data_IF_711160242960
#
_entry.id   IF_711160242960
#
_cell.length_a   1.000
_cell.length_b   1.000
_cell.length_c   1.000
_cell.angle_alpha   90.00
_cell.angle_beta   90.00
_cell.angle_gamma   90.00
#
_symmetry.space_group_name_H-M   'P 1'
#
loop_
_entity.id
_entity.type
_entity.pdbx_description
1 polymer ?
#
# COMPACT_ATOMS: atom_id res chain seq x y z
N UNK A 1 19.83 27.53 25.62
CA UNK A 1 20.13 26.83 27.06
C UNK A 1 19.27 25.36 27.04
N UNK A 2 19.74 24.70 27.86
CA UNK A 2 19.98 23.49 27.72
C UNK A 2 18.84 22.98 28.76
N UNK A 3 17.71 22.65 28.42
CA UNK A 3 16.93 22.28 29.66
C UNK A 3 16.75 20.54 29.33
N UNK A 4 17.70 19.70 29.95
CA UNK A 4 18.37 18.59 30.19
C UNK A 4 17.02 17.61 30.64
N UNK A 5 15.85 18.27 30.78
CA UNK A 5 14.72 17.64 31.51
C UNK A 5 13.40 17.22 30.34
N UNK A 6 13.10 15.95 30.46
CA UNK A 6 11.87 15.35 29.89
C UNK A 6 10.71 15.69 30.27
N UNK A 7 9.25 16.53 29.87
CA UNK A 7 8.01 16.78 30.13
C UNK A 7 7.56 15.44 30.34
N UNK A 8 7.05 15.91 31.25
CA UNK A 8 5.73 15.15 31.87
C UNK A 8 4.46 15.53 31.10
N UNK A 9 3.44 14.74 30.31
CA UNK A 9 2.11 15.90 30.67
C UNK A 9 1.02 14.64 31.17
N UNK A 10 0.14 14.98 32.06
CA UNK A 10 -1.41 14.63 32.69
C UNK A 10 -2.35 15.49 32.42
N UNK A 11 -3.00 15.13 33.38
CA UNK A 11 -4.61 15.74 33.03
C UNK A 11 -4.72 17.10 33.86
N UNK A 12 -3.61 17.63 34.36
CA UNK A 12 -3.71 18.77 35.17
C UNK A 12 -2.57 20.01 34.69
N UNK A 13 -1.85 19.42 33.59
CA UNK A 13 -1.16 20.32 32.29
C UNK A 13 0.13 19.59 32.36
N UNK A 14 0.96 20.80 32.16
CA UNK A 14 2.43 20.24 31.43
C UNK A 14 3.42 20.35 32.42
N UNK A 15 4.56 19.53 32.61
CA UNK A 15 5.66 19.53 33.96
C UNK A 15 6.88 18.87 33.41
N UNK A 16 7.87 19.80 34.27
CA UNK A 16 9.41 19.67 33.68
C UNK A 16 9.65 19.00 34.78
N UNK A 17 10.37 17.67 34.77
CA UNK A 17 11.52 17.01 35.48
C UNK A 17 10.72 16.29 36.64
N UNK A 18 11.62 15.62 37.27
CA UNK A 18 11.57 14.58 38.58
C UNK A 18 11.64 15.29 40.04
N UNK A 19 10.46 15.20 40.71
CA UNK A 19 10.16 15.85 41.79
C UNK A 19 11.20 16.54 42.79
N UNK A 20 10.70 18.05 42.94
CA UNK A 20 9.13 18.41 42.94
C UNK A 20 8.61 18.48 41.47
N UNK A 21 7.54 17.96 40.74
CA UNK A 21 7.06 18.32 39.53
C UNK A 21 6.91 19.77 39.71
N UNK A 22 7.68 20.71 38.35
CA UNK A 22 7.59 21.90 38.06
C UNK A 22 6.05 22.06 36.87
N UNK A 23 5.42 22.61 37.00
CA UNK A 23 3.98 23.20 36.33
C UNK A 23 4.70 24.17 35.41
N UNK A 24 4.28 23.99 34.08
CA UNK A 24 4.97 24.74 32.84
C UNK A 24 3.59 25.15 32.08
N UNK A 25 2.61 24.45 32.14
CA UNK A 25 1.50 25.34 31.77
C UNK A 25 0.26 24.55 32.35
N UNK A 26 -0.90 24.85 32.14
CA UNK A 26 -2.62 24.41 32.24
C UNK A 26 -3.33 23.81 30.60
N UNK A 27 -3.59 22.82 30.53
CA UNK A 27 -4.86 22.54 29.23
C UNK A 27 -5.58 23.60 29.49
N UNK A 28 -6.76 24.45 28.71
CA UNK A 28 -7.64 25.09 27.98
C UNK A 28 -8.53 24.74 26.54
N UNK A 29 -9.45 25.34 26.86
CA UNK A 29 -10.44 25.55 25.62
C UNK A 29 -9.53 26.13 24.06
N UNK A 30 -8.77 27.01 24.53
CA UNK A 30 -8.10 27.71 23.81
C UNK A 30 -7.04 26.96 22.78
N UNK A 31 -5.79 27.78 22.13
CA UNK A 31 -4.90 27.05 21.56
C UNK A 31 -3.55 26.79 22.59
N UNK A 32 -3.15 25.57 23.12
CA UNK A 32 -2.31 25.50 23.78
C UNK A 32 -1.18 24.53 22.97
N UNK A 33 0.40 25.42 23.48
CA UNK A 33 1.33 25.03 23.04
C UNK A 33 2.14 24.63 23.95
N UNK A 34 2.83 23.34 23.22
CA UNK A 34 3.43 22.92 24.32
C UNK A 34 4.95 22.36 23.54
N UNK A 35 5.85 22.59 23.56
CA UNK A 35 7.35 22.57 23.17
C UNK A 35 8.62 22.59 23.74
N UNK A 36 9.09 21.07 23.70
CA UNK A 36 9.95 20.38 24.42
C UNK A 36 11.43 20.31 23.58
N UNK A 37 12.20 20.43 24.02
CA UNK A 37 13.81 20.31 23.45
C UNK A 37 14.83 20.05 24.16
N UNK A 38 15.22 18.36 24.50
CA UNK A 38 15.83 17.92 25.84
C UNK A 38 16.57 16.81 24.92
N UNK A 39 17.94 16.91 25.78
CA UNK A 39 18.59 15.48 25.80
C UNK A 39 18.64 14.49 26.25
N UNK A 40 17.72 14.41 26.80
CA UNK A 40 17.04 13.10 27.61
C UNK A 40 16.38 12.14 26.32
N UNK A 41 16.50 10.84 26.95
CA UNK A 41 15.63 9.64 26.12
C UNK A 41 14.11 10.49 25.34
N UNK A 42 13.54 10.98 26.04
CA UNK A 42 12.31 11.41 25.72
C UNK A 42 12.23 12.75 25.81
N UNK A 43 11.36 14.00 24.65
CA UNK A 43 11.57 14.89 24.60
C UNK A 43 10.11 14.93 25.55
N UNK A 44 8.79 14.78 25.10
CA UNK A 44 7.65 14.32 26.30
C UNK A 44 7.64 12.96 26.10
N UNK A 45 7.15 13.23 27.77
CA UNK A 45 6.74 11.62 27.81
C UNK A 45 5.11 11.86 28.44
N UNK A 46 4.28 10.77 28.37
CA UNK A 46 3.37 9.83 28.86
C UNK A 46 3.45 8.60 29.48
N UNK A 47 3.34 8.35 30.95
CA UNK A 47 4.63 7.59 32.07
C UNK A 47 3.55 6.06 31.52
N UNK A 48 2.69 6.43 32.01
CA UNK A 48 1.46 5.60 32.31
C UNK A 48 0.26 5.25 31.42
N UNK A 49 -0.65 4.07 31.51
CA UNK A 49 -1.65 4.05 30.59
C UNK A 49 -2.95 4.46 31.67
N UNK A 50 -3.00 5.22 32.80
CA UNK A 50 -4.25 5.61 33.57
C UNK A 50 -3.97 7.17 33.35
N UNK A 51 -3.17 7.59 32.48
CA UNK A 51 -2.67 9.14 32.72
C UNK A 51 -3.26 9.45 31.06
N UNK A 52 -4.38 10.37 31.48
CA UNK A 52 -4.99 11.50 30.37
C UNK A 52 -4.29 12.41 30.11
N UNK A 53 -3.69 12.95 28.90
CA UNK A 53 -3.59 13.82 28.47
C UNK A 53 -4.77 14.42 27.98
N UNK A 54 -5.23 15.58 28.35
CA UNK A 54 -6.72 16.54 27.90
C UNK A 54 -6.79 17.71 27.62
N UNK A 55 -6.35 18.14 25.96
CA UNK A 55 -6.20 19.84 25.96
C UNK A 55 -7.49 20.47 26.12
N UNK A 56 -8.66 19.74 26.11
CA UNK A 56 -9.96 20.50 26.34
C UNK A 56 -10.40 21.24 25.01
N UNK A 57 -9.77 20.93 23.54
CA UNK A 57 -10.24 21.20 22.81
C UNK A 57 -9.34 23.00 22.59
N UNK A 58 -9.42 22.96 21.12
CA UNK A 58 -8.98 24.27 20.42
C UNK A 58 -7.60 23.86 19.43
N UNK A 59 -7.09 24.74 18.61
CA UNK A 59 -6.04 24.41 17.82
C UNK A 59 -4.63 23.87 18.67
N UNK A 60 -4.29 23.06 18.90
CA UNK A 60 -3.22 22.87 20.14
C UNK A 60 -2.06 22.34 19.09
N UNK A 61 -0.93 22.35 19.75
CA UNK A 61 0.38 21.82 19.19
C UNK A 61 1.54 21.34 20.28
N UNK A 62 1.51 20.16 20.05
CA UNK A 62 2.70 19.22 21.00
C UNK A 62 3.52 18.96 20.36
N UNK A 63 5.03 19.50 20.90
CA UNK A 63 5.59 19.17 20.02
C UNK A 63 7.14 18.41 21.00
N UNK A 64 7.30 17.02 20.89
CA UNK A 64 8.70 16.60 21.95
C UNK A 64 9.89 16.40 20.77
N UNK A 65 10.99 17.25 21.05
CA UNK A 65 12.39 16.91 20.29
C UNK A 65 13.02 16.13 21.03
N UNK A 66 13.82 15.17 20.85
CA UNK A 66 14.61 14.55 22.07
C UNK A 66 16.34 14.56 20.92
N UNK A 67 17.51 14.60 21.75
CA UNK A 67 18.42 14.61 20.80
C UNK A 67 19.75 13.10 22.23
N UNK A 68 19.11 12.43 21.62
CA UNK A 68 19.44 11.56 22.94
C UNK A 68 21.22 11.15 22.08
N UNK A 69 21.94 10.89 23.49
CA UNK A 69 22.72 9.59 23.03
C UNK A 69 22.69 8.36 23.49
N UNK A 70 21.70 8.45 24.23
CA UNK A 70 21.04 6.71 25.11
C UNK A 70 20.07 6.18 23.88
N UNK A 71 20.10 4.80 24.36
CA UNK A 71 19.01 4.10 23.46
C UNK A 71 17.42 4.15 23.98
N UNK A 72 16.73 3.88 22.90
CA UNK A 72 15.32 3.89 22.65
C UNK A 72 15.03 5.42 22.79
N UNK A 73 15.68 6.42 22.31
CA UNK A 73 14.72 8.03 22.09
C UNK A 73 13.49 8.34 21.41
N UNK A 74 12.91 8.86 22.15
CA UNK A 74 11.45 9.14 21.42
C UNK A 74 11.37 11.12 21.32
N UNK A 75 10.72 11.35 20.03
CA UNK A 75 10.33 12.81 20.37
C UNK A 75 9.06 13.08 21.15
N UNK A 76 8.49 12.00 20.62
CA UNK A 76 7.42 11.71 21.85
C UNK A 76 6.73 10.59 22.23
N UNK A 77 7.31 10.02 23.27
CA UNK A 77 6.89 8.66 23.67
C UNK A 77 5.58 8.12 24.92
N UNK A 78 4.39 7.80 24.54
CA UNK A 78 3.36 7.71 24.80
C UNK A 78 2.95 6.38 25.64
N UNK A 79 2.64 6.27 26.77
CA UNK A 79 2.33 5.01 27.10
C UNK A 79 0.78 5.14 27.72
N UNK A 80 0.17 6.45 27.73
CA UNK A 80 -1.05 6.33 27.75
C UNK A 80 -2.19 7.39 27.35
N UNK A 81 -2.80 8.12 27.74
CA UNK A 81 -3.60 8.48 26.37
C UNK A 81 -3.39 10.26 26.25
N UNK A 82 -3.33 10.66 24.77
CA UNK A 82 -2.88 11.81 24.34
C UNK A 82 -4.37 12.64 23.76
N UNK A 83 -5.21 13.11 24.23
CA UNK A 83 -6.19 13.54 23.83
C UNK A 83 -6.42 15.18 23.55
N UNK A 84 -6.49 15.66 22.12
CA UNK A 84 -6.48 17.00 22.07
C UNK A 84 -7.80 17.60 21.87
N UNK A 85 -9.09 16.34 21.74
CA UNK A 85 -10.41 17.03 21.12
C UNK A 85 -10.57 18.18 20.49
N UNK A 86 -11.47 18.49 19.76
CA UNK A 86 -12.04 18.95 18.80
C UNK A 86 -10.95 20.87 18.24
N UNK A 87 -10.52 20.42 17.23
CA UNK A 87 -9.62 21.33 16.81
C UNK A 87 -8.55 21.32 15.83
N UNK A 88 -8.02 22.02 15.09
CA UNK A 88 -6.94 21.73 14.03
C UNK A 88 -5.60 21.38 14.87
N UNK A 89 -5.42 20.13 15.10
CA UNK A 89 -3.90 20.03 16.07
C UNK A 89 -2.98 19.73 15.43
N UNK A 90 -1.90 19.92 16.22
CA UNK A 90 -0.87 19.39 15.49
C UNK A 90 0.38 18.57 16.84
N UNK A 91 0.55 17.20 16.57
CA UNK A 91 1.15 16.44 17.12
C UNK A 91 2.50 16.02 16.38
N UNK A 92 3.85 16.87 17.02
CA UNK A 92 5.17 16.33 16.49
C UNK A 92 6.19 15.76 16.83
N UNK A 93 6.90 14.65 16.96
CA UNK A 93 7.75 13.96 17.27
C UNK A 93 9.29 14.14 17.00
N UNK A 94 10.05 14.39 17.69
CA UNK A 94 11.50 14.76 16.33
C UNK A 94 12.42 14.17 17.38
N UNK A 95 13.55 12.85 17.02
CA UNK A 95 14.25 12.14 17.72
C UNK A 95 15.40 11.92 16.65
N UNK A 96 16.72 12.78 17.16
CA UNK A 96 17.83 12.17 16.79
C UNK A 96 18.54 11.90 17.76
N UNK A 97 19.16 10.39 17.31
CA UNK A 97 20.46 10.08 17.95
C UNK A 97 21.41 9.39 17.51
N UNK A 98 22.60 9.83 18.12
CA UNK A 98 24.51 9.62 17.47
C UNK A 98 24.68 8.39 18.03
N UNK A 99 23.84 7.38 18.36
CA UNK A 99 24.22 5.95 18.83
C UNK A 99 23.47 4.61 18.86
N UNK A 100 21.88 4.65 18.73
CA UNK A 100 21.11 3.71 18.65
C UNK A 100 19.77 4.07 18.55
N UNK A 101 18.47 3.46 18.52
CA UNK A 101 17.53 3.23 17.67
C UNK A 101 16.46 4.52 18.66
N UNK A 102 16.15 5.34 17.37
CA UNK A 102 15.38 6.47 17.46
C UNK A 102 14.17 6.71 16.89
N UNK A 103 12.95 6.92 17.16
CA UNK A 103 11.90 7.33 17.28
C UNK A 103 11.05 9.25 17.37
N UNK A 104 10.31 9.19 15.65
CA UNK A 104 9.78 10.16 15.90
C UNK A 104 8.31 10.76 17.44
N UNK A 105 7.55 9.86 16.72
CA UNK A 105 6.99 9.21 17.72
C UNK A 105 6.40 7.61 17.95
N UNK A 106 6.77 7.32 19.78
CA UNK A 106 6.55 6.23 19.81
C UNK A 106 5.41 5.57 20.50
N UNK A 107 4.13 5.13 20.29
CA UNK A 107 2.80 5.39 20.70
C UNK A 107 2.74 4.10 20.67
N UNK A 108 2.70 3.58 22.76
CA UNK A 108 1.74 2.04 23.05
C UNK A 108 0.52 2.09 23.66
N UNK A 109 0.28 3.29 23.84
CA UNK A 109 -1.56 3.64 24.31
C UNK A 109 -2.34 4.37 23.28
N UNK A 110 -3.17 5.82 23.56
CA UNK A 110 -3.62 6.16 22.60
C UNK A 110 -3.18 7.34 22.58
N UNK A 111 -3.44 7.72 21.15
CA UNK A 111 -3.61 9.14 20.31
C UNK A 111 -4.75 9.22 19.81
N UNK A 112 -5.39 10.33 20.70
CA UNK A 112 -6.70 10.67 20.03
C UNK A 112 -6.57 12.53 19.38
N UNK A 113 -6.91 12.94 18.05
CA UNK A 113 -6.77 14.47 17.42
C UNK A 113 -7.93 14.69 17.63
N UNK A 114 -9.46 13.91 17.50
CA UNK A 114 -10.45 14.72 17.62
C UNK A 114 -11.55 14.85 16.45
N UNK A 115 -11.91 15.91 15.96
CA UNK A 115 -12.18 16.27 15.16
C UNK A 115 -11.77 17.43 14.33
N UNK A 116 -11.73 17.92 13.35
CA UNK A 116 -11.11 18.97 12.35
C UNK A 116 -9.85 18.24 11.31
N UNK A 117 -9.46 19.40 10.84
CA UNK A 117 -8.03 18.91 10.01
C UNK A 117 -6.85 18.61 11.19
N UNK A 118 -6.52 17.94 11.57
CA UNK A 118 -5.09 17.19 11.90
C UNK A 118 -4.00 16.62 11.65
N UNK A 119 -2.66 17.06 12.46
CA UNK A 119 -1.59 16.86 11.59
C UNK A 119 -0.85 15.86 12.90
N UNK A 120 -0.34 14.69 12.71
CA UNK A 120 0.83 14.20 13.53
C UNK A 120 2.03 13.40 12.51
N UNK A 121 3.08 13.75 13.02
CA UNK A 121 4.54 14.37 12.70
C UNK A 121 5.45 13.57 13.42
N UNK A 122 6.08 12.21 12.54
CA UNK A 122 7.12 11.65 13.29
C UNK A 122 8.23 11.62 12.61
N UNK A 123 9.24 12.16 13.22
CA UNK A 123 11.01 11.83 12.35
C UNK A 123 11.59 11.21 13.20
N UNK A 124 12.35 10.31 12.96
CA UNK A 124 13.43 9.62 13.79
C UNK A 124 14.69 9.80 12.78
N UNK A 125 15.61 9.55 13.45
CA UNK A 125 16.82 10.17 12.69
C UNK A 125 17.92 9.34 13.80
N UNK A 126 18.90 8.20 13.23
CA UNK A 126 19.36 7.22 14.39
C UNK A 126 20.68 7.09 12.94
N UNK A 127 22.31 7.21 13.28
CA UNK A 127 23.48 6.82 12.56
C UNK A 127 23.75 5.46 13.05
N UNK A 128 23.46 4.92 13.48
CA UNK A 128 23.71 3.05 13.55
C UNK A 128 22.70 2.01 13.93
N UNK A 129 21.98 2.18 14.66
CA UNK A 129 20.29 0.70 15.12
C UNK A 129 19.05 1.01 14.40
N UNK A 130 19.11 2.08 13.71
CA UNK A 130 17.66 2.26 12.69
C UNK A 130 16.94 3.28 13.60
N UNK A 131 16.05 3.97 12.88
CA UNK A 131 15.02 5.10 13.05
C UNK A 131 13.71 5.00 12.36
N UNK A 132 12.60 4.49 13.13
CA UNK A 132 11.10 5.22 13.09
C UNK A 132 10.69 6.48 13.00
N UNK A 133 9.97 6.99 12.22
CA UNK A 133 9.28 8.29 12.06
C UNK A 133 8.14 7.93 12.93
N UNK A 134 7.17 6.90 12.76
CA UNK A 134 6.15 6.83 13.88
C UNK A 134 6.50 5.49 14.16
N UNK A 135 6.44 5.06 15.60
CA UNK A 135 6.10 3.66 16.02
C UNK A 135 4.81 3.35 16.89
N UNK A 136 3.50 2.60 16.44
CA UNK A 136 2.63 2.62 17.05
C UNK A 136 2.13 1.19 17.11
N UNK A 137 2.75 0.74 18.44
CA UNK A 137 2.32 -0.43 19.12
C UNK A 137 0.58 -0.26 19.74
N UNK A 138 0.04 0.90 19.91
CA UNK A 138 -1.35 1.14 20.37
C UNK A 138 -2.55 1.57 19.19
N UNK A 139 -3.07 2.80 19.87
CA UNK A 139 -3.97 3.42 18.93
C UNK A 139 -3.42 5.09 18.18
N UNK A 140 -3.72 5.16 17.09
CA UNK A 140 -3.39 6.78 16.65
C UNK A 140 -5.12 6.22 15.99
N UNK A 141 -5.72 7.44 16.41
CA UNK A 141 -7.05 8.15 16.46
C UNK A 141 -7.14 9.44 15.52
N UNK A 142 -7.91 10.17 14.25
CA UNK A 142 -7.62 11.25 14.18
C UNK A 142 -8.89 11.94 13.92
N UNK A 143 -9.76 11.28 13.87
CA UNK A 143 -11.37 11.36 13.39
C UNK A 143 -11.70 11.66 12.43
N UNK A 144 -13.76 12.90 12.72
CA UNK A 144 -13.44 13.46 11.66
C UNK A 144 -12.68 14.50 11.11
N UNK A 145 -11.83 14.91 9.69
CA UNK A 145 -11.25 15.85 9.08
C UNK A 145 -10.17 15.20 8.08
N UNK A 146 -9.49 16.02 7.48
CA UNK A 146 -8.72 15.94 6.34
C UNK A 146 -7.65 16.12 7.12
N UNK A 147 -7.33 14.24 7.84
CA UNK A 147 -6.10 14.41 8.24
C UNK A 147 -4.88 13.85 7.82
N UNK A 148 -3.33 14.71 8.53
CA UNK A 148 -2.30 13.99 7.99
C UNK A 148 -1.36 13.71 8.84
N UNK A 149 -1.06 12.30 8.28
CA UNK A 149 0.05 11.55 9.06
C UNK A 149 1.18 11.14 8.37
N UNK A 150 2.08 11.60 9.01
CA UNK A 150 3.53 11.84 8.26
C UNK A 150 4.51 11.00 8.98
N UNK A 151 5.55 9.67 8.91
CA UNK A 151 6.61 9.58 9.08
C UNK A 151 7.64 8.92 8.37
N UNK A 152 8.58 9.74 9.11
CA UNK A 152 9.78 9.52 8.43
C UNK A 152 11.20 9.02 8.89
N UNK A 153 11.80 8.51 8.67
CA UNK A 153 12.80 7.20 9.56
C UNK A 153 14.18 7.17 8.72
N UNK A 154 14.79 7.84 8.97
CA UNK A 154 16.23 7.89 8.26
C UNK A 154 17.07 6.62 7.91
N UNK A 155 16.20 5.18 8.50
CA UNK A 155 17.08 3.82 8.48
C UNK A 155 16.65 2.99 9.01
N UNK A 156 15.02 2.95 9.29
CA UNK A 156 14.42 1.31 9.42
C UNK A 156 12.97 2.28 8.85
N UNK A 157 11.54 2.69 9.19
CA UNK A 157 10.75 2.68 8.73
C UNK A 157 9.90 4.01 8.96
N UNK A 158 9.80 4.35 7.63
CA UNK A 158 8.56 5.78 8.04
C UNK A 158 7.53 5.83 8.98
N UNK A 159 6.37 4.88 8.57
CA UNK A 159 5.60 4.38 9.91
C UNK A 159 5.69 2.91 10.16
N UNK A 160 5.92 2.42 11.38
CA UNK A 160 5.80 1.04 11.39
C UNK A 160 4.41 1.26 12.34
N UNK A 161 3.73 0.24 11.87
CA UNK A 161 2.27 -0.27 12.79
C UNK A 161 2.56 -1.60 13.10
N UNK A 162 2.45 -2.09 14.39
CA UNK A 162 3.12 -3.37 15.17
C UNK A 162 1.70 -3.77 16.33
N UNK A 163 1.43 -4.55 15.69
CA UNK A 163 0.19 -5.34 16.58
C UNK A 163 -1.15 -3.69 17.05
N UNK A 164 -0.91 -2.68 16.17
CA UNK A 164 -1.43 -1.46 16.71
C UNK A 164 -2.77 -0.92 15.68
N UNK A 165 -3.48 0.10 16.02
CA UNK A 165 -4.63 0.57 15.16
C UNK A 165 -3.91 2.17 14.85
N UNK A 166 -4.30 2.46 13.41
CA UNK A 166 -3.84 3.45 12.94
C UNK A 166 -5.67 3.90 12.34
N UNK A 167 -6.06 5.06 12.87
CA UNK A 167 -7.95 5.14 12.68
C UNK A 167 -7.40 6.61 12.38
N UNK A 168 -8.07 7.03 10.69
CA UNK A 168 -7.65 8.38 10.36
C UNK A 168 -9.64 8.90 10.12
N UNK A 169 -10.51 8.32 10.55
CA UNK A 169 -11.50 8.69 10.61
C UNK A 169 -12.05 8.95 9.23
N UNK A 170 -13.68 10.01 9.29
CA UNK A 170 -13.83 10.23 7.90
C UNK A 170 -13.22 11.54 7.47
N UNK A 171 -13.21 11.61 5.94
CA UNK A 171 -12.66 12.82 5.73
C UNK A 171 -11.53 12.59 4.42
N UNK A 172 -10.68 13.18 4.01
CA UNK A 172 -9.94 13.25 2.82
C UNK A 172 -8.68 12.80 3.40
N UNK A 173 -8.04 11.80 3.94
CA UNK A 173 -7.18 11.51 4.91
C UNK A 173 -5.74 11.20 3.82
N UNK A 174 -4.75 11.82 4.22
CA UNK A 174 -3.15 11.13 3.73
C UNK A 174 -2.60 10.66 4.83
N UNK A 175 -2.31 9.74 4.65
CA UNK A 175 -0.68 8.87 5.02
C UNK A 175 -0.16 8.79 4.78
N UNK A 176 1.39 9.05 5.09
CA UNK A 176 2.66 9.42 4.57
C UNK A 176 3.85 8.30 5.35
N UNK A 177 4.07 7.61 4.42
CA UNK A 177 5.70 6.87 5.09
C UNK A 177 7.01 6.95 4.72
N UNK A 178 7.95 7.39 4.94
CA UNK A 178 9.03 7.79 4.09
C UNK A 178 10.19 7.19 5.23
N UNK A 179 10.81 6.11 4.06
CA UNK A 179 12.09 4.97 5.22
C UNK A 179 12.87 4.44 4.08
N UNK A 180 13.64 3.42 5.19
CA UNK A 180 14.40 2.37 4.18
C UNK A 180 13.50 1.25 3.84
N UNK A 181 12.03 1.18 4.79
CA UNK A 181 11.11 0.69 4.20
C UNK A 181 9.91 1.86 4.63
N UNK A 182 8.96 2.10 3.59
CA UNK A 182 7.90 3.32 3.70
C UNK A 182 7.07 3.33 4.84
N UNK A 183 5.83 2.04 4.56
CA UNK A 183 5.09 1.74 5.74
C UNK A 183 5.36 0.07 6.08
N UNK A 184 5.57 0.11 7.43
CA UNK A 184 4.93 -1.64 7.37
C UNK A 184 4.31 -1.69 8.55
N UNK A 185 3.42 -2.22 8.00
CA UNK A 185 1.61 -2.89 8.92
C UNK A 185 2.04 -4.27 9.33
N UNK A 186 2.26 -4.58 10.63
CA UNK A 186 2.67 -5.98 11.04
C UNK A 186 1.40 -6.39 12.05
N UNK A 187 0.61 -7.50 11.49
CA UNK A 187 -0.43 -8.03 12.18
C UNK A 187 -1.03 -6.80 12.67
N UNK A 188 -1.25 -5.32 12.17
CA UNK A 188 -2.10 -4.49 12.70
C UNK A 188 -3.18 -3.96 11.93
N UNK A 189 -3.79 -3.16 11.73
CA UNK A 189 -5.03 -2.00 11.41
C UNK A 189 -4.48 -0.82 11.02
N UNK A 190 -4.73 -0.45 9.39
CA UNK A 190 -4.47 0.76 9.39
C UNK A 190 -6.23 0.94 8.63
N UNK A 191 -6.99 2.01 8.75
CA UNK A 191 -8.18 2.18 8.52
C UNK A 191 -8.54 3.92 8.22
N UNK A 192 -8.82 4.57 7.47
CA UNK A 192 -8.78 6.01 6.23
C UNK A 192 -10.31 6.19 6.38
N UNK A 193 -11.43 5.26 6.68
CA UNK A 193 -12.48 5.87 6.79
C UNK A 193 -13.28 6.15 5.74
N UNK A 194 -14.57 6.74 5.66
CA UNK A 194 -15.42 7.53 4.27
C UNK A 194 -14.56 8.24 3.72
N UNK A 195 -13.87 8.62 3.00
CA UNK A 195 -13.33 9.88 2.07
C UNK A 195 -12.47 9.58 1.07
N UNK A 196 -11.86 10.06 0.08
CA UNK A 196 -11.12 9.94 -0.99
C UNK A 196 -9.58 10.44 -0.21
N UNK A 197 -9.25 9.25 0.31
CA UNK A 197 -7.59 8.74 1.25
C UNK A 197 -7.06 8.78 -0.34
N UNK A 198 -5.66 8.60 0.76
CA UNK A 198 -4.01 8.95 0.02
C UNK A 198 -3.20 8.28 1.11
N UNK A 199 -2.95 6.80 0.77
CA UNK A 199 -1.86 6.30 1.52
C UNK A 199 -0.27 6.20 0.17
N UNK A 200 0.50 7.26 0.75
CA UNK A 200 1.97 7.32 -0.03
C UNK A 200 3.47 6.51 0.99
N UNK A 201 3.91 5.56 0.37
CA UNK A 201 4.80 4.77 1.42
C UNK A 201 6.02 4.61 0.30
N UNK A 202 7.13 5.11 0.68
CA UNK A 202 8.39 5.57 -0.24
C UNK A 202 9.36 4.82 0.69
N UNK A 203 9.63 3.27 0.04
CA UNK A 203 10.79 2.68 0.77
C UNK A 203 12.39 3.06 -0.31
N UNK A 204 13.28 3.89 0.59
CA UNK A 204 14.82 4.31 -0.07
C UNK A 204 15.54 3.38 -0.46
N UNK A 205 15.77 1.73 0.54
CA UNK A 205 15.94 1.01 0.17
C UNK A 205 15.82 -0.82 0.14
N UNK A 206 14.86 -0.68 1.00
CA UNK A 206 14.07 -1.92 0.73
C UNK A 206 12.76 -1.54 0.26
N UNK A 207 11.33 -2.06 1.22
CA UNK A 207 9.77 -2.40 1.14
C UNK A 207 9.34 -0.69 0.73
N UNK A 208 8.55 -0.54 -0.02
CA UNK A 208 7.68 0.67 -0.12
C UNK A 208 6.79 0.34 1.25
N UNK A 209 5.78 -0.45 0.59
CA UNK A 209 4.45 -1.03 1.77
C UNK A 209 4.24 -2.29 2.07
N UNK A 210 4.32 -2.91 3.34
CA UNK A 210 4.28 -4.55 3.62
C UNK A 210 3.18 -4.04 4.67
N UNK A 211 2.09 -5.11 4.08
CA UNK A 211 0.62 -5.49 4.98
C UNK A 211 1.26 -7.26 5.69
N UNK A 212 1.72 -7.70 6.38
CA UNK A 212 2.44 -9.07 7.23
C UNK A 212 1.17 -9.18 7.81
N UNK A 213 0.20 -10.34 7.80
CA UNK A 213 -1.18 -10.80 8.38
C UNK A 213 -1.58 -9.44 9.02
N UNK A 214 -2.13 -8.23 8.21
CA UNK A 214 -2.29 -7.09 8.92
C UNK A 214 -3.67 -6.46 7.71
N UNK A 215 -4.10 -5.67 8.30
CA UNK A 215 -5.27 -5.23 7.42
C UNK A 215 -5.00 -3.52 6.98
N UNK A 216 -5.08 -3.23 5.85
CA UNK A 216 -5.22 -1.84 5.50
C UNK A 216 -6.50 -1.83 4.38
N UNK A 217 -7.97 -0.65 5.23
CA UNK A 217 -8.85 -0.31 4.41
C UNK A 217 -9.24 1.22 4.42
N UNK A 218 -9.15 1.11 3.11
CA UNK A 218 -9.36 3.08 2.94
C UNK A 218 -10.25 3.41 3.02
N UNK A 219 -11.76 2.09 3.56
CA UNK A 219 -13.28 3.41 3.49
C UNK A 219 -14.13 3.00 1.96
N UNK A 220 -14.34 3.99 1.99
CA UNK A 220 -14.93 4.17 0.83
C UNK A 220 -14.98 5.85 -0.07
N UNK A 221 -14.70 6.13 -0.69
CA UNK A 221 -14.29 7.03 -2.19
C UNK A 221 -13.40 6.55 -3.01
N UNK A 222 -12.86 7.73 -3.56
CA UNK A 222 -11.70 7.62 -4.93
C UNK A 222 -10.45 7.84 -4.02
N UNK A 223 -9.97 6.22 -3.43
CA UNK A 223 -8.91 6.22 -2.74
C UNK A 223 -7.85 6.23 -3.74
N UNK A 224 -6.65 6.27 -3.18
CA UNK A 224 -5.14 6.31 -3.65
C UNK A 224 -4.24 5.37 -3.08
N UNK A 225 -3.54 4.67 -3.36
CA UNK A 225 -2.79 3.66 -2.57
C UNK A 225 -1.32 4.03 -3.85
N UNK A 226 0.04 4.66 -3.49
CA UNK A 226 1.02 5.16 -4.17
C UNK A 226 2.52 4.28 -3.82
N UNK A 227 3.15 3.52 -3.83
CA UNK A 227 4.27 3.03 -3.28
C UNK A 227 5.54 2.94 -4.51
N UNK A 228 6.53 3.51 -3.41
CA UNK A 228 7.68 3.21 -4.06
C UNK A 228 8.79 2.19 -3.16
N UNK A 229 9.41 1.48 -4.12
CA UNK A 229 10.12 0.76 -3.14
C UNK A 229 10.67 -0.72 -3.56
N UNK A 230 11.13 -1.37 -2.97
CA UNK A 230 11.16 -3.23 -3.42
C UNK A 230 9.67 -3.50 -4.04
N UNK A 231 8.76 -3.41 -3.43
CA UNK A 231 7.12 -3.76 -3.54
C UNK A 231 6.33 -3.45 -2.87
N UNK A 232 5.07 -3.14 -2.87
CA UNK A 232 4.13 -3.69 -2.14
C UNK A 232 3.93 -5.19 -2.00
N UNK A 233 4.22 -5.59 -0.43
CA UNK A 233 4.65 -7.02 -0.08
C UNK A 233 3.18 -7.28 1.00
N UNK A 234 2.47 -8.20 0.28
CA UNK A 234 1.18 -8.85 1.14
C UNK A 234 1.76 -10.55 1.71
N UNK A 235 1.73 -10.73 3.28
CA UNK A 235 2.18 -11.87 3.65
C UNK A 235 0.77 -12.19 4.07
N UNK A 236 0.10 -12.84 3.48
CA UNK A 236 -1.56 -13.14 4.37
C UNK A 236 -2.43 -11.88 4.88
N UNK A 237 -1.93 -10.86 4.33
CA UNK A 237 -2.73 -9.63 4.81
C UNK A 237 -3.55 -9.03 3.74
N UNK A 238 -4.85 -8.24 3.93
CA UNK A 238 -5.71 -7.62 3.10
C UNK A 238 -5.75 -6.25 2.66
N UNK A 239 -5.38 -5.95 1.50
CA UNK A 239 -6.10 -4.18 1.52
C UNK A 239 -7.23 -4.27 0.45
N UNK A 240 -7.90 -3.48 1.06
CA UNK A 240 -8.82 -2.92 0.47
C UNK A 240 -9.09 -1.36 0.10
N UNK A 241 -10.13 -1.16 -0.67
CA UNK A 241 -10.29 0.26 -1.02
C UNK A 241 -11.83 0.48 -0.99
N UNK A 242 -12.17 -0.03 -1.30
CA UNK A 242 -14.29 -0.23 -0.94
C UNK A 242 -14.61 0.31 -2.15
N UNK A 243 -15.81 1.29 -1.99
CA UNK A 243 -16.77 1.57 -2.75
C UNK A 243 -15.82 2.98 -3.09
N UNK A 244 -15.58 2.86 -4.61
CA UNK A 244 -15.75 4.56 -5.66
C UNK A 244 -14.08 4.05 -6.58
N UNK A 245 -13.86 4.86 -7.21
CA UNK A 245 -12.76 4.73 -8.64
C UNK A 245 -11.37 4.74 -7.82
N UNK A 246 -10.65 3.51 -7.26
CA UNK A 246 -9.31 3.44 -6.50
C UNK A 246 -8.33 3.46 -7.59
N UNK A 247 -7.29 3.45 -7.07
CA UNK A 247 -5.72 3.53 -7.67
C UNK A 247 -4.98 3.06 -6.74
N UNK A 248 -4.46 1.89 -7.13
CA UNK A 248 -3.48 0.92 -6.23
C UNK A 248 -2.03 1.27 -7.42
N UNK A 249 -1.00 1.99 -7.03
CA UNK A 249 0.33 1.98 -7.64
C UNK A 249 1.35 1.82 -6.93
N UNK A 250 2.35 0.71 -7.56
CA UNK A 250 3.16 -0.05 -7.17
C UNK A 250 4.12 0.32 -8.31
N UNK A 251 6.00 1.01 -7.72
CA UNK A 251 6.91 0.74 -8.44
C UNK A 251 7.61 0.18 -7.89
N UNK A 252 8.01 -0.82 -8.02
CA UNK A 252 8.76 -2.20 -7.70
C UNK A 252 10.58 -1.24 -8.61
N UNK A 253 11.70 -0.94 -7.29
CA UNK A 253 13.18 -0.67 -8.02
C UNK A 253 13.89 -1.78 -8.27
N UNK A 254 13.61 -2.76 -7.81
CA UNK A 254 14.46 -4.21 -7.84
C UNK A 254 13.72 -4.94 -8.44
N UNK A 255 12.78 -5.56 -8.01
CA UNK A 255 12.07 -6.95 -8.32
C UNK A 255 10.93 -6.83 -8.77
N UNK A 256 9.74 -6.37 -8.02
CA UNK A 256 8.53 -6.82 -8.05
C UNK A 256 7.95 -5.27 -7.47
N UNK A 257 6.71 -4.83 -8.68
CA UNK A 257 5.85 -3.68 -8.18
C UNK A 257 5.02 -4.31 -7.23
N UNK A 258 3.88 -5.07 -7.51
CA UNK A 258 3.07 -5.70 -6.64
C UNK A 258 3.59 -7.51 -6.08
N UNK A 259 3.64 -7.65 -5.10
CA UNK A 259 4.03 -8.67 -4.86
C UNK A 259 3.08 -9.64 -3.47
N UNK A 260 2.04 -10.15 -3.75
CA UNK A 260 1.03 -11.05 -3.06
C UNK A 260 1.16 -12.12 -2.39
N UNK A 261 1.35 -12.88 -1.34
CA UNK A 261 1.60 -14.37 -1.58
C UNK A 261 -0.03 -14.98 -0.97
N UNK A 262 0.56 -16.52 -0.83
CA UNK A 262 -0.88 -17.30 -0.36
C UNK A 262 -1.65 -16.54 0.60
N UNK A 263 -2.92 -16.61 0.28
CA UNK A 263 -4.07 -16.29 1.42
C UNK A 263 -3.98 -14.47 1.71
N UNK A 264 -2.99 -13.97 0.74
CA UNK A 264 -3.67 -12.45 0.69
C UNK A 264 -4.24 -11.90 -0.23
N UNK A 265 -4.73 -10.80 -0.23
CA UNK A 265 -6.19 -10.18 -0.86
C UNK A 265 -5.88 -9.08 -1.28
N UNK A 266 -5.90 -8.65 -2.29
CA UNK A 266 -6.29 -6.94 -2.86
C UNK A 266 -7.77 -7.11 -3.20
N UNK A 267 -8.45 -6.23 -2.48
CA UNK A 267 -10.06 -6.22 -3.32
C UNK A 267 -10.15 -4.49 -3.24
N UNK A 268 -10.48 -4.07 -4.70
CA UNK A 268 -10.98 -2.46 -4.68
C UNK A 268 -11.95 -2.68 -4.40
N UNK A 269 -13.02 -3.06 -5.26
CA UNK A 269 -14.44 -3.25 -4.32
C UNK A 269 -15.42 -2.39 -5.71
N UNK A 270 -16.22 -1.83 -5.25
CA UNK A 270 -17.48 -1.14 -6.34
C UNK A 270 -16.66 0.30 -6.97
N UNK A 271 -16.60 0.12 -8.31
CA UNK A 271 -15.71 1.48 -8.79
C UNK A 271 -15.33 0.70 -10.23
N UNK A 272 -14.55 1.95 -10.86
CA UNK A 272 -14.12 1.99 -12.22
C UNK A 272 -12.37 2.04 -11.43
N UNK A 273 -11.78 0.71 -10.91
CA UNK A 273 -10.76 0.71 -10.43
C UNK A 273 -9.66 0.85 -11.16
N UNK A 274 -8.53 1.11 -10.42
CA UNK A 274 -6.71 0.94 -11.41
C UNK A 274 -5.96 0.40 -10.08
N UNK A 275 -5.02 -0.84 -11.18
CA UNK A 275 -4.45 -1.23 -9.96
C UNK A 275 -3.03 -1.36 -11.37
N UNK A 276 -1.91 -0.83 -11.14
CA UNK A 276 -0.61 -0.75 -11.85
C UNK A 276 0.68 -1.67 -10.54
N UNK A 277 1.14 -2.29 -11.16
CA UNK A 277 2.01 -2.63 -10.98
C UNK A 277 3.24 -2.50 -11.88
N UNK A 278 4.46 -2.02 -11.92
CA UNK A 278 5.98 -1.69 -12.46
C UNK A 278 7.19 -2.20 -11.68
N UNK A 279 7.74 -2.89 -12.57
CA UNK A 279 9.15 -3.14 -12.04
C UNK A 279 9.91 -3.99 -13.11
N UNK A 280 11.34 -3.90 -12.71
CA UNK A 280 12.64 -4.58 -13.84
C UNK A 280 12.46 -5.67 -13.77
N UNK A 281 11.53 -6.48 -13.08
CA UNK A 281 11.43 -7.95 -13.37
C UNK A 281 9.91 -8.54 -13.19
N UNK A 282 9.15 -8.38 -12.30
CA UNK A 282 7.51 -8.88 -12.38
C UNK A 282 6.62 -7.40 -12.17
N UNK A 283 6.18 -7.14 -13.50
CA UNK A 283 4.87 -5.84 -12.88
C UNK A 283 4.21 -5.80 -11.43
N UNK A 284 3.30 -7.68 -11.62
CA UNK A 284 2.47 -7.67 -10.50
C UNK A 284 2.80 -9.49 -10.68
N UNK A 285 3.18 -9.95 -8.95
CA UNK A 285 3.26 -10.93 -8.78
C UNK A 285 2.23 -11.70 -7.78
N UNK A 286 1.21 -12.31 -8.24
CA UNK A 286 -0.11 -13.24 -7.83
C UNK A 286 -0.10 -14.49 -7.32
N UNK A 287 -0.08 -14.46 -6.10
CA UNK A 287 -0.03 -15.98 -5.41
C UNK A 287 -1.44 -16.43 -4.62
N UNK A 288 -1.70 -14.87 -4.12
CA UNK A 288 -3.02 -14.77 -3.99
C UNK A 288 -4.40 -14.04 -4.86
N UNK A 289 -5.50 -13.43 -4.05
CA UNK A 289 -6.41 -13.09 -4.67
C UNK A 289 -6.42 -11.42 -4.96
N UNK A 290 -6.36 -11.36 -6.29
CA UNK A 290 -6.95 -9.51 -6.31
C UNK A 290 -8.00 -10.05 -7.39
N UNK A 291 -8.71 -8.94 -6.60
CA UNK A 291 -10.31 -8.97 -7.21
C UNK A 291 -10.50 -7.40 -7.38
N UNK A 292 -11.19 -6.62 -8.12
CA UNK A 292 -11.54 -5.53 -8.58
C UNK A 292 -12.74 -5.20 -8.24
N UNK A 293 -13.78 -6.34 -8.32
CA UNK A 293 -15.42 -6.48 -8.30
C UNK A 293 -16.12 -5.44 -9.33
N UNK A 294 -16.61 -4.33 -9.26
CA UNK A 294 -18.02 -4.16 -10.21
C UNK A 294 -17.38 -3.15 -10.70
N UNK A 295 -17.26 -2.78 -12.06
CA UNK A 295 -16.79 -1.62 -12.55
C UNK A 295 -16.10 -1.88 -13.79
N UNK A 296 -15.47 -0.71 -14.57
CA UNK A 296 -15.03 -1.09 -15.94
C UNK A 296 -13.30 -0.84 -15.21
N UNK A 297 -12.75 -1.57 -15.16
CA UNK A 297 -11.60 -2.16 -14.04
C UNK A 297 -10.54 -1.94 -15.20
N UNK A 298 -8.82 -1.63 -14.13
CA UNK A 298 -7.74 -1.36 -15.25
C UNK A 298 -6.88 -2.46 -13.95
N UNK A 299 -6.57 -3.27 -15.11
CA UNK A 299 -4.60 -4.19 -14.49
C UNK A 299 -3.67 -3.94 -14.96
N UNK A 300 -2.62 -3.44 -14.44
CA UNK A 300 -1.55 -3.16 -15.54
C UNK A 300 -0.62 -3.91 -14.99
N UNK A 301 0.48 -5.07 -15.45
CA UNK A 301 1.71 -5.36 -14.81
C UNK A 301 2.39 -5.37 -15.68
N UNK A 302 3.41 -4.72 -15.16
CA UNK A 302 4.78 -4.47 -16.38
C UNK A 302 5.79 -4.38 -15.92
N UNK A 303 6.91 -4.92 -16.69
CA UNK A 303 8.23 -5.17 -16.47
C UNK A 303 9.21 -5.05 -17.67
N UNK A 304 10.03 -4.51 -17.34
CA UNK A 304 11.10 -3.95 -18.26
C UNK A 304 12.71 -4.07 -17.69
N UNK A 305 13.10 -5.42 -17.91
CA UNK A 305 14.19 -5.67 -17.63
C UNK A 305 15.61 -5.18 -18.81
N UNK A 306 16.76 -5.03 -17.78
CA UNK A 306 17.89 -4.48 -18.99
C UNK A 306 18.99 -6.04 -18.87
N UNK A 307 19.77 -6.36 -19.71
CA UNK A 307 21.31 -7.23 -19.92
C UNK A 307 19.92 -8.82 -20.24
N UNK A 308 19.52 -9.07 -20.79
CA UNK A 308 19.45 -10.46 -20.81
C UNK A 308 18.12 -10.80 -19.79
N UNK A 309 18.06 -9.73 -18.72
CA UNK A 309 17.09 -10.61 -17.74
C UNK A 309 15.58 -11.38 -18.15
N UNK A 310 15.33 -11.61 -16.82
CA UNK A 310 13.68 -12.30 -17.17
C UNK A 310 12.92 -11.17 -16.87
N UNK A 311 11.61 -11.13 -17.02
CA UNK A 311 10.78 -9.93 -16.97
C UNK A 311 9.16 -10.62 -17.77
N UNK A 312 8.06 -10.23 -16.41
CA UNK A 312 7.00 -10.81 -16.48
C UNK A 312 6.11 -9.47 -16.13
N UNK A 313 5.01 -9.28 -17.03
CA UNK A 313 4.10 -8.37 -17.06
C UNK A 313 3.58 -8.41 -15.76
N UNK A 314 2.70 -9.68 -15.37
CA UNK A 314 1.92 -11.08 -14.24
C UNK A 314 2.42 -12.02 -14.20
N UNK A 315 2.68 -12.55 -12.50
CA UNK A 315 3.45 -13.87 -12.95
C UNK A 315 2.88 -14.73 -11.75
N UNK A 316 2.55 -15.79 -11.48
CA UNK A 316 2.08 -16.51 -10.27
C UNK A 316 1.15 -17.41 -10.27
N UNK A 317 1.08 -18.28 -9.24
CA UNK A 317 0.09 -19.18 -9.21
C UNK A 317 -1.56 -18.44 -8.56
N UNK A 318 -2.02 -17.51 -8.16
CA UNK A 318 -3.07 -17.12 -7.62
C UNK A 318 -4.12 -17.15 -8.36
N UNK A 319 -4.83 -15.98 -8.25
CA UNK A 319 -6.26 -15.40 -8.98
C UNK A 319 -6.98 -14.06 -9.31
N UNK A 320 -6.55 -13.84 -10.44
CA UNK A 320 -7.05 -12.15 -11.03
C UNK A 320 -8.23 -12.24 -10.96
N UNK A 321 -9.28 -11.51 -10.52
CA UNK A 321 -10.66 -11.41 -10.94
C UNK A 321 -10.77 -9.52 -11.08
N UNK A 322 -11.99 -9.57 -12.24
CA UNK A 322 -12.32 -8.10 -12.61
C UNK A 322 -13.62 -8.00 -12.20
N UNK A 323 -14.55 -8.94 -12.22
CA UNK A 323 -16.34 -9.34 -12.11
C UNK A 323 -16.59 -8.26 -13.09
N UNK A 324 -17.72 -7.32 -12.29
CA UNK A 324 -18.88 -7.16 -13.76
C UNK A 324 -18.23 -5.65 -14.48
N UNK A 325 -18.31 -5.76 -15.65
CA UNK A 325 -18.30 -4.40 -16.39
C UNK A 325 -17.20 -4.60 -17.46
N UNK A 326 -16.19 -3.50 -18.00
CA UNK A 326 -16.28 -3.69 -19.23
C UNK A 326 -14.51 -3.59 -19.05
N UNK A 327 -13.88 -4.84 -18.48
CA UNK A 327 -12.37 -4.73 -17.66
C UNK A 327 -11.21 -4.99 -18.76
N UNK A 328 -10.11 -4.39 -18.28
CA UNK A 328 -8.89 -4.42 -19.52
C UNK A 328 -8.13 -5.35 -18.31
N UNK A 329 -7.24 -6.07 -18.25
CA UNK A 329 -5.91 -6.63 -18.07
C UNK A 329 -5.00 -6.73 -18.92
N UNK A 330 -4.06 -5.81 -18.85
CA UNK A 330 -2.62 -5.72 -19.57
C UNK A 330 -1.31 -6.34 -18.91
N UNK A 331 -0.52 -7.34 -19.17
CA UNK A 331 0.51 -7.71 -18.60
C UNK A 331 1.61 -7.44 -20.15
N UNK A 332 2.65 -6.48 -19.96
CA UNK A 332 3.85 -6.11 -20.87
C UNK A 332 4.91 -6.65 -19.99
N UNK A 333 5.84 -7.06 -20.95
CA UNK A 333 7.23 -7.63 -20.64
C UNK A 333 8.14 -6.62 -21.49
N UNK A 334 9.12 -6.31 -20.96
CA UNK A 334 10.38 -5.76 -22.17
C UNK A 334 12.02 -6.24 -21.68
N UNK A 335 12.87 -5.99 -22.36
CA UNK A 335 13.89 -6.88 -22.08
C UNK A 335 14.84 -6.23 -23.36
N UNK A 336 15.75 -5.07 -22.68
CA UNK A 336 16.64 -4.56 -23.51
C UNK A 336 15.93 -3.85 -24.68
N UNK A 337 14.65 -2.79 -23.86
CA UNK A 337 14.02 -1.89 -24.57
C UNK A 337 13.06 -2.61 -26.30
N UNK A 338 13.29 -4.17 -25.94
CA UNK A 338 12.34 -5.23 -26.44
C UNK A 338 11.39 -5.77 -26.41
N UNK A 339 10.07 -5.43 -26.85
CA UNK A 339 9.05 -5.74 -26.27
C UNK A 339 8.53 -7.46 -26.14
N UNK A 340 8.52 -8.04 -25.17
CA UNK A 340 8.54 -9.58 -25.28
C UNK A 340 7.14 -10.20 -25.38
N UNK A 341 7.02 -11.47 -26.11
CA UNK A 341 6.45 -11.99 -26.52
C UNK A 341 5.33 -12.84 -25.41
N UNK A 342 6.08 -13.12 -24.51
CA UNK A 342 5.68 -14.30 -23.27
C UNK A 342 5.62 -13.08 -21.79
N UNK A 343 4.54 -12.73 -21.25
CA UNK A 343 4.53 -11.64 -20.76
C UNK A 343 3.63 -12.08 -19.25
N UNK A 344 3.11 -13.08 -19.15
CA UNK A 344 2.57 -13.75 -18.29
C UNK A 344 3.33 -15.21 -18.33
N UNK A 345 3.14 -15.85 -16.50
CA UNK A 345 3.74 -16.99 -16.12
C UNK A 345 2.92 -17.32 -14.94
N UNK A 346 3.88 -18.71 -14.34
CA UNK A 346 3.38 -18.92 -12.98
C UNK A 346 2.45 -20.05 -13.00
N UNK A 347 1.53 -20.07 -14.14
CA UNK A 347 -0.05 -20.65 -14.10
C UNK A 347 -1.02 -20.06 -13.22
N UNK A 348 -0.61 -18.32 -13.45
CA UNK A 348 -1.97 -17.65 -12.91
C UNK A 348 -3.54 -17.82 -13.66
N UNK A 349 -4.47 -17.79 -13.20
CA UNK A 349 -5.76 -17.91 -13.31
C UNK A 349 -6.22 -16.33 -13.65
N UNK A 350 -6.83 -15.92 -14.24
CA UNK A 350 -8.01 -14.60 -14.71
C UNK A 350 -9.22 -14.87 -15.38
N UNK A 351 -9.73 -14.36 -14.26
CA UNK A 351 -10.91 -14.16 -14.86
C UNK A 351 -12.12 -13.09 -14.58
N UNK A 352 -12.25 -12.33 -16.02
CA UNK A 352 -12.55 -11.54 -16.43
C UNK A 352 -14.39 -11.02 -15.93
N UNK A 353 -15.06 -12.42 -15.54
CA UNK A 353 -16.47 -12.49 -15.42
C UNK A 353 -17.46 -11.67 -16.45
N UNK A 354 -18.09 -10.31 -16.50
CA UNK A 354 -18.53 -10.22 -17.32
C UNK A 354 -18.96 -8.80 -17.76
N UNK A 355 -19.06 -8.74 -19.22
CA UNK A 355 -19.01 -7.45 -19.82
C UNK A 355 -18.07 -7.85 -21.15
N UNK A 356 -18.34 -6.46 -21.72
CA UNK A 356 -16.87 -7.06 -23.06
C UNK A 356 -15.38 -6.10 -22.87
N UNK A 357 -14.72 -7.45 -22.13
CA UNK A 357 -13.81 -7.56 -21.66
C UNK A 357 -12.48 -7.27 -22.82
N UNK A 358 -10.98 -6.98 -22.04
CA UNK A 358 -9.87 -7.35 -23.17
C UNK A 358 -9.02 -7.74 -22.02
N UNK A 359 -8.30 -8.95 -23.02
CA UNK A 359 -7.09 -9.41 -21.95
C UNK A 359 -5.85 -9.38 -23.08
N UNK A 360 -4.99 -8.28 -22.54
CA UNK A 360 -3.36 -8.14 -23.06
C UNK A 360 -2.41 -9.10 -22.54
N UNK A 361 -1.96 -10.35 -23.16
CA UNK A 361 -0.60 -10.70 -22.69
C UNK A 361 -0.84 -12.36 -23.12
N UNK A 362 0.46 -13.08 -23.06
CA UNK A 362 0.76 -14.23 -23.33
C UNK A 362 1.58 -14.99 -22.44
N UNK A 363 1.52 -16.42 -22.22
CA UNK A 363 1.95 -16.92 -21.40
C UNK A 363 0.94 -18.13 -20.79
N UNK A 364 2.28 -19.09 -19.99
CA UNK A 364 1.69 -19.86 -19.45
C UNK A 364 0.79 -19.07 -18.06
N UNK A 365 -0.77 -19.57 -18.46
CA UNK A 365 -1.97 -19.16 -17.40
C UNK A 365 -3.44 -19.83 -17.94
N UNK A 366 -4.28 -19.28 -17.10
CA UNK A 366 -5.57 -19.66 -17.73
C UNK A 366 -6.24 -18.19 -17.64
N UNK A 367 -7.26 -18.00 -18.78
CA UNK A 367 -7.75 -16.66 -18.59
C UNK A 367 -9.62 -17.36 -19.24
N UNK A 368 -10.40 -16.73 -18.68
CA UNK A 368 -11.56 -16.58 -18.92
C UNK A 368 -12.20 -15.28 -19.04
N UNK A 369 -12.79 -15.29 -20.26
CA UNK A 369 -13.09 -13.94 -20.84
C UNK A 369 -14.61 -13.40 -20.07
N UNK A 370 -14.98 -15.35 -19.62
CA UNK A 370 -16.37 -15.06 -19.29
C UNK A 370 -18.08 -15.02 -19.90
N UNK A 371 -18.55 -13.51 -19.77
CA UNK A 371 -20.12 -14.37 -20.45
C UNK A 371 -19.55 -12.08 -20.95
N UNK A 372 -20.22 -12.26 -22.22
CA UNK A 372 -19.88 -10.82 -23.58
C UNK A 372 -19.49 -11.11 -24.20
N UNK A 373 -19.38 -10.30 -25.27
CA UNK A 373 -18.15 -9.92 -26.33
C UNK A 373 -16.57 -9.37 -25.82
N UNK A 374 -16.15 -10.66 -25.67
CA UNK A 374 -14.26 -10.36 -25.39
C UNK A 374 -13.35 -10.64 -25.86
N UNK A 375 -12.52 -10.08 -25.79
CA UNK A 375 -10.62 -9.66 -26.62
C UNK A 375 -10.07 -10.31 -26.07
N UNK A 376 -9.42 -11.11 -26.78
CA UNK A 376 -7.68 -11.66 -26.44
C UNK A 376 -7.11 -10.60 -27.33
N UNK A 377 -6.32 -9.91 -27.00
CA UNK A 377 -5.25 -8.65 -27.57
C UNK A 377 -3.69 -9.26 -27.66
N UNK A 378 -3.29 -10.46 -29.06
CA UNK A 378 -2.59 -10.81 -28.85
C UNK A 378 -1.17 -10.05 -30.28
N UNK A 379 -1.39 -8.58 -30.38
CA UNK A 379 -0.87 -7.74 -31.50
C UNK A 379 0.59 -7.82 -31.13
N UNK A 380 1.26 -8.86 -30.30
CA UNK A 380 2.65 -8.88 -30.49
C UNK A 380 3.00 -10.19 -31.08
N UNK A 381 1.92 -11.03 -31.76
CA UNK A 381 2.00 -11.85 -32.80
C UNK A 381 1.74 -11.75 -33.99
N UNK A 382 2.19 -12.40 -35.19
CA UNK A 382 1.50 -12.71 -36.41
C UNK A 382 0.53 -14.19 -36.21
N UNK A 383 -0.54 -13.98 -36.62
CA UNK A 383 -1.14 -15.38 -36.54
C UNK A 383 -0.36 -16.54 -36.93
N UNK A 384 -0.02 -16.66 -37.72
CA UNK A 384 0.84 -17.50 -38.14
C UNK A 384 2.00 -18.54 -36.97
N UNK A 385 2.68 -17.47 -35.91
CA UNK A 385 3.42 -17.63 -34.99
C UNK A 385 2.46 -18.58 -33.72
N UNK A 386 1.61 -18.72 -33.74
CA UNK A 386 1.12 -19.80 -32.72
C UNK A 386 0.08 -20.85 -33.02
N UNK A 387 0.07 -22.12 -32.66
CA UNK A 387 -0.56 -23.26 -32.46
C UNK A 387 -1.95 -22.56 -32.29
N UNK A 388 -2.94 -23.34 -32.77
CA UNK A 388 -4.00 -22.81 -31.92
C UNK A 388 -4.86 -24.22 -32.09
N UNK A 389 -5.65 -24.98 -30.67
CA UNK A 389 -6.18 -25.85 -31.02
C UNK A 389 -7.23 -26.10 -29.56
N UNK A 390 -7.86 -27.06 -29.87
CA UNK A 390 -9.34 -27.20 -28.86
C UNK A 390 -10.45 -25.94 -29.27
N UNK A 391 -10.22 -25.58 -30.54
CA UNK A 391 -11.99 -25.37 -30.73
C UNK A 391 -12.11 -25.92 -31.70
N UNK A 392 -13.78 -26.13 -31.40
CA UNK A 392 -14.77 -26.35 -32.04
C UNK A 392 -16.35 -25.66 -32.26
N UNK A 393 -16.89 -25.77 -32.93
CA UNK A 393 -18.08 -25.15 -33.61
C UNK A 393 -19.66 -25.36 -32.73
N UNK A 394 -19.06 -26.66 -31.80
CA UNK A 394 -19.70 -27.33 -31.10
C UNK A 394 -19.72 -26.63 -29.76
N UNK A 395 -18.14 -26.22 -29.47
CA UNK A 395 -18.09 -25.34 -28.51
C UNK A 395 -18.52 -23.73 -27.88
N UNK A 396 -19.66 -24.62 -26.33
CA UNK A 396 -20.39 -23.07 -26.34
C UNK A 396 -19.40 -22.36 -24.69
N UNK A 397 -18.59 -22.98 -24.69
CA UNK A 397 -17.21 -22.42 -23.67
C UNK A 397 -16.27 -21.24 -24.99
N UNK A 398 -16.40 -21.42 -25.74
CA UNK A 398 -15.33 -20.55 -26.91
C UNK A 398 -13.84 -21.02 -26.24
N UNK A 399 -13.42 -22.27 -25.76
CA UNK A 399 -12.37 -22.56 -25.26
C UNK A 399 -11.28 -22.43 -26.58
N UNK A 400 -9.95 -22.37 -25.93
CA UNK A 400 -9.10 -22.00 -26.86
C UNK A 400 -7.53 -22.48 -26.23
N UNK A 401 -7.16 -23.17 -26.87
CA UNK A 401 -5.26 -23.35 -26.37
C UNK A 401 -4.38 -22.92 -27.79
N UNK A 402 -3.54 -21.55 -26.99
CA UNK A 402 -2.78 -21.25 -27.63
C UNK A 402 -1.22 -21.30 -27.72
N UNK A 403 -0.79 -21.86 -28.44
CA UNK A 403 0.95 -22.84 -28.18
C UNK A 403 1.59 -21.57 -28.98
N UNK A 404 3.08 -21.22 -28.15
CA UNK A 404 4.03 -20.54 -29.03
C UNK A 404 5.10 -21.54 -28.62
N UNK A 405 6.07 -21.68 -29.82
CA UNK A 405 7.29 -22.37 -29.43
C UNK A 405 8.66 -21.75 -29.58
N UNK A 406 8.36 -21.34 -28.23
CA UNK A 406 9.96 -20.27 -27.88
C UNK A 406 11.39 -21.00 -27.64
N UNK A 407 11.87 -20.79 -29.13
CA UNK A 407 13.28 -21.38 -29.24
C UNK A 407 13.36 -23.47 -28.62
N UNK A 408 12.22 -23.83 -28.68
CA UNK A 408 11.86 -25.27 -28.20
C UNK A 408 11.37 -25.30 -27.18
N UNK A 409 10.91 -24.58 -26.32
CA UNK A 409 10.30 -24.65 -25.24
C UNK A 409 8.74 -23.78 -25.70
N UNK A 410 7.77 -24.86 -25.54
CA UNK A 410 6.30 -24.77 -25.83
C UNK A 410 5.87 -24.11 -24.81
N UNK A 411 5.41 -22.73 -24.86
CA UNK A 411 4.44 -21.85 -23.72
C UNK A 411 2.95 -22.00 -24.66
N UNK A 412 2.11 -22.44 -23.94
CA UNK A 412 0.87 -22.69 -23.82
C UNK A 412 -0.41 -21.55 -22.89
N UNK A 413 -0.69 -21.02 -23.70
CA UNK A 413 -2.18 -20.15 -22.91
C UNK A 413 -3.44 -20.78 -22.97
N UNK A 414 -4.01 -20.76 -21.98
CA UNK A 414 -5.08 -21.62 -21.71
C UNK A 414 -6.42 -20.47 -22.35
N UNK A 415 -7.43 -20.70 -22.88
CA UNK A 415 -8.80 -19.53 -22.95
C UNK A 415 -9.93 -20.69 -22.74
N UNK A 416 -11.10 -19.50 -22.22
CA UNK A 416 -12.59 -19.75 -22.39
C UNK A 416 -13.28 -18.22 -22.31
N UNK A 417 -14.10 -18.08 -23.41
CA UNK A 417 -14.81 -16.87 -23.33
C UNK A 417 -14.61 -16.02 -23.70
N UNK A 418 -14.10 -16.54 -25.07
CA UNK A 418 -13.18 -15.13 -26.03
C UNK A 418 -13.71 -15.02 -27.24
N UNK A 419 -14.71 -13.82 -27.79
CA UNK A 419 -15.32 -13.89 -29.00
C UNK A 419 -14.32 -13.69 -30.49
N UNK A 420 -13.62 -12.56 -29.82
CA UNK A 420 -12.42 -12.23 -30.80
C UNK A 420 -10.91 -12.33 -30.57
N UNK A 421 -9.98 -12.18 -31.56
CA UNK A 421 -8.46 -12.81 -31.22
C UNK A 421 -7.98 -11.22 -31.81
N UNK A 422 -7.29 -10.23 -32.06
CA UNK A 422 -6.18 -9.42 -32.33
C UNK A 422 -4.97 -10.13 -32.08
N UNK A 423 -4.51 -9.81 -33.46
CA UNK A 423 -2.49 -10.32 -34.09
C UNK A 423 -2.58 -9.25 -34.57
N UNK A 424 -1.20 -9.16 -34.68
CA UNK A 424 -0.32 -7.90 -35.73
C UNK A 424 -0.90 -7.84 -36.87
N UNK A 425 -1.08 -9.01 -37.69
CA UNK A 425 -1.57 -8.87 -38.88
C UNK A 425 -2.98 -9.24 -39.63
N UNK A 426 -3.87 -9.59 -38.48
CA UNK A 426 -4.95 -9.95 -38.53
C UNK A 426 -6.16 -10.21 -37.34
N UNK A 427 -7.05 -9.72 -37.74
CA UNK A 427 -8.46 -9.64 -36.69
C UNK A 427 -9.20 -11.39 -36.92
N UNK A 428 -9.29 -11.92 -35.94
CA UNK A 428 -10.23 -13.05 -36.02
C UNK A 428 -11.16 -13.53 -34.98
N UNK A 429 -12.47 -13.79 -35.69
CA UNK A 429 -13.59 -13.85 -34.33
C UNK A 429 -13.35 -15.25 -34.31
N UNK A 430 -13.94 -16.15 -32.88
CA UNK A 430 -13.83 -17.51 -32.99
C UNK A 430 -14.92 -18.41 -33.54
N UNK A 431 -15.88 -17.83 -33.93
CA UNK A 431 -16.85 -18.44 -35.32
C UNK A 431 -15.60 -18.83 -36.43
N UNK A 432 -15.40 -17.94 -36.87
CA UNK A 432 -14.28 -17.88 -37.73
C UNK A 432 -12.96 -19.02 -37.99
N UNK A 433 -11.88 -19.16 -36.79
CA UNK A 433 -11.67 -20.11 -36.57
C UNK A 433 -12.13 -21.61 -36.25
N UNK A 434 -13.28 -21.37 -36.13
CA UNK A 434 -14.33 -22.89 -35.17
C UNK A 434 -14.30 -23.21 -36.60
N UNK A 435 -14.93 -22.84 -37.72
CA UNK A 435 -15.02 -23.03 -39.30
C UNK A 435 -13.89 -23.30 -40.12
N UNK A 436 -12.45 -23.28 -39.59
CA UNK A 436 -11.47 -23.60 -39.79
C UNK A 436 -10.84 -24.36 -39.69
N UNK A 437 -11.14 -25.57 -38.17
CA UNK A 437 -10.55 -26.48 -37.73
C UNK A 437 -11.02 -27.75 -38.52
#
# INVERSE_FOLDING_TARGET
MTYSKTVNLNSQGWYLGTNPLTLLGTWTNDADVVRVKTTCIYGIQVLSTNITVNTLGGNDTITGTSTSTKIDSAGIFNNGIIDTEDGKDIICGISTSTKNRSNGIRNNGTINTGNDNDTIIGNGSSVNLGSNGIRNDGTINTGNGNDTMIGTGDSLVGILNYDGIIDTGDGNDTITGIGSSGISNLSGTIKTGDGNDTITATGTKDTGFQNYFATTDTGNGDDTITVTGRFIGLNGGGIYTGNGNDTITATGTKDTGIFSTPNSFINTGDGNDTITGTSNNTGITSLGIIDTGEGEDIIIGQATAANGGDAHGIFGDGTIKTGSGNDQVTAISSIDEVQQKVSIGGGITIELDSGNDCFKGFGSGTVNGGTGFDTLDLSVFNRSQLVISGISSDNTLNSANLTFNNNGDAITLSTTGFESFIFADSALYYSSLANAA
#
